data_IF_496837180682
#
_entry.id   IF_496837180682
#
_cell.length_a   1.000
_cell.length_b   1.000
_cell.length_c   1.000
_cell.angle_alpha   90.00
_cell.angle_beta   90.00
_cell.angle_gamma   90.00
#
_symmetry.space_group_name_H-M   'P 1'
#
loop_
_entity.id
_entity.type
_entity.pdbx_description
1 polymer ?
#
# COMPACT_ATOMS: atom_id res chain seq x y z
N UNK A 1 -10.00 15.19 4.55
CA UNK A 1 -10.65 14.20 3.50
C UNK A 1 -10.42 14.77 2.06
N UNK A 2 -9.85 14.57 1.42
CA UNK A 2 -9.60 15.13 0.32
C UNK A 2 -10.80 14.12 -1.13
N UNK A 3 -10.97 12.99 -0.85
CA UNK A 3 -11.69 12.11 -1.87
C UNK A 3 -12.40 11.20 -0.88
N UNK A 4 -14.31 11.67 -2.00
CA UNK A 4 -15.09 10.83 -1.21
C UNK A 4 -15.36 9.60 -0.87
N UNK A 5 -15.73 8.86 -0.26
CA UNK A 5 -15.25 6.87 0.03
C UNK A 5 -15.85 6.40 -1.35
N UNK A 6 -16.73 6.88 -2.02
CA UNK A 6 -17.27 6.37 -3.03
C UNK A 6 -16.56 6.46 -4.14
N UNK A 7 -16.11 7.64 -4.29
CA UNK A 7 -14.74 8.17 -5.53
C UNK A 7 -14.48 7.58 -5.80
N UNK A 8 -14.39 6.45 -7.22
CA UNK A 8 -13.21 5.72 -8.08
C UNK A 8 -12.28 6.60 -8.48
N UNK A 9 -10.99 6.30 -9.08
CA UNK A 9 -9.89 7.34 -9.71
C UNK A 9 -10.75 7.32 -10.97
N UNK A 10 -10.67 8.02 -11.85
CA UNK A 10 -10.90 8.13 -12.97
C UNK A 10 -10.01 6.92 -13.95
N UNK A 11 -10.19 6.24 -15.22
CA UNK A 11 -9.10 5.40 -16.05
C UNK A 11 -8.17 6.22 -16.63
N UNK A 12 -8.34 7.63 -17.11
CA UNK A 12 -7.77 8.22 -17.89
C UNK A 12 -6.81 8.55 -17.10
N UNK A 13 -6.41 8.69 -15.25
CA UNK A 13 -5.58 9.65 -14.95
C UNK A 13 -4.23 8.35 -14.87
N UNK A 14 -3.04 8.77 -14.91
CA UNK A 14 -1.83 8.24 -14.49
C UNK A 14 -1.37 8.24 -13.18
N UNK A 15 -1.27 6.91 -12.89
CA UNK A 15 -0.79 6.63 -10.93
C UNK A 15 -0.10 8.32 -10.45
N UNK A 16 0.93 8.69 -11.17
CA UNK A 16 1.74 9.47 -10.37
C UNK A 16 0.52 10.71 -9.72
N UNK A 17 -0.55 10.92 -10.63
CA UNK A 17 -1.54 12.27 -9.93
C UNK A 17 -2.78 11.47 -9.06
N UNK A 18 -2.49 10.46 -9.15
CA UNK A 18 -3.72 9.23 -8.56
C UNK A 18 -3.78 10.52 -6.86
N UNK A 19 -4.52 11.10 -6.27
CA UNK A 19 -4.86 11.81 -5.04
C UNK A 19 -4.97 10.78 -3.86
N UNK A 20 -3.88 10.84 -3.21
CA UNK A 20 -4.06 10.24 -2.04
C UNK A 20 -5.22 9.80 -0.54
N UNK A 21 -5.31 8.97 -0.21
CA UNK A 21 -6.80 8.85 0.64
C UNK A 21 -6.07 8.42 1.88
N UNK A 22 -6.80 9.22 2.93
CA UNK A 22 -6.69 8.73 4.45
C UNK A 22 -7.64 7.40 4.80
N UNK A 23 -8.49 6.87 3.97
CA UNK A 23 -8.73 6.11 4.32
C UNK A 23 -7.91 4.47 3.75
N UNK A 24 -6.97 4.71 2.54
CA UNK A 24 -6.56 4.01 2.02
C UNK A 24 -5.07 3.51 3.18
N UNK A 25 -4.50 4.83 3.90
CA UNK A 25 -3.24 4.62 4.68
C UNK A 25 -4.50 3.83 6.18
N UNK A 26 -5.30 4.09 6.50
CA UNK A 26 -6.19 2.96 7.58
C UNK A 26 -6.05 1.77 7.48
N UNK A 27 -6.33 1.20 6.09
CA UNK A 27 -7.14 0.28 5.40
C UNK A 27 -6.08 -0.24 5.19
N UNK A 28 -4.40 0.10 4.91
CA UNK A 28 -3.07 -0.42 4.47
C UNK A 28 -2.67 -1.18 5.74
N UNK A 29 -2.73 -0.36 6.97
CA UNK A 29 -2.19 -0.81 8.08
C UNK A 29 -3.21 -1.90 8.71
N UNK A 30 -4.30 -1.98 8.73
CA UNK A 30 -5.11 -3.29 9.11
C UNK A 30 -4.80 -4.55 8.37
N UNK A 31 -4.77 -4.47 6.74
CA UNK A 31 -4.34 -5.55 5.97
C UNK A 31 -3.52 -5.71 6.20
N UNK A 32 -2.50 -4.92 6.27
CA UNK A 32 -0.82 -5.25 6.49
C UNK A 32 -0.35 -6.64 7.67
N UNK A 33 -1.45 -5.95 9.11
CA UNK A 33 -1.31 -6.61 10.50
C UNK A 33 -2.04 -7.98 9.86
N UNK A 34 -3.24 -8.11 9.31
CA UNK A 34 -4.23 -9.53 8.88
C UNK A 34 -3.58 -10.24 7.55
N UNK A 35 -2.56 -9.92 6.98
CA UNK A 35 -1.62 -10.74 6.45
C UNK A 35 -0.54 -11.23 7.29
N UNK A 36 -0.23 -10.41 8.46
CA UNK A 36 0.99 -11.06 9.44
C UNK A 36 2.59 -10.56 9.24
N UNK A 37 2.57 -8.94 7.60
CA UNK A 37 3.71 -8.40 7.48
C UNK A 37 3.62 -7.76 8.64
N UNK A 38 3.40 -6.77 9.48
CA UNK A 38 3.82 -6.05 10.31
C UNK A 38 4.61 -4.82 10.28
N UNK A 39 4.79 -4.77 8.71
CA UNK A 39 5.67 -3.68 8.06
C UNK A 39 5.00 -2.26 7.62
N UNK A 40 3.26 -2.10 7.90
CA UNK A 40 3.32 -0.73 8.16
C UNK A 40 3.52 0.01 9.51
N UNK A 41 3.28 0.94 9.75
CA UNK A 41 3.49 2.14 11.31
C UNK A 41 1.92 1.57 11.21
N UNK A 42 1.19 1.69 13.11
CA UNK A 42 0.23 2.40 13.14
C UNK A 42 -0.79 3.40 12.65
N UNK A 43 -1.64 3.11 11.99
CA UNK A 43 -2.44 4.32 11.59
C UNK A 43 -4.03 3.97 11.89
N UNK A 44 -4.43 4.97 12.26
CA UNK A 44 -5.58 5.38 12.85
C UNK A 44 -6.65 6.75 12.34
N UNK A 45 -7.81 6.36 12.37
CA UNK A 45 -8.84 7.26 11.97
C UNK A 45 -9.20 8.70 13.01
N UNK A 46 -9.27 9.76 12.67
CA UNK A 46 -9.80 10.75 13.94
C UNK A 46 -10.51 12.10 12.75
N UNK A 47 -11.50 12.90 13.63
CA UNK A 47 -12.47 13.28 13.58
C UNK A 47 -11.15 15.03 13.83
N UNK A 48 -11.36 15.70 13.30
CA UNK A 48 -10.30 17.08 14.18
C UNK A 48 -11.32 17.91 13.44
N UNK A 49 -11.51 18.96 14.65
CA UNK A 49 -12.30 20.75 14.55
C UNK A 49 -10.45 21.60 13.86
N UNK A 50 -11.20 21.73 12.59
CA UNK A 50 -10.25 22.64 12.05
C UNK A 50 -9.71 24.05 12.48
N UNK A 51 -11.00 24.69 13.47
CA UNK A 51 -10.61 25.69 14.10
C UNK A 51 -9.98 25.71 15.40
N UNK A 52 -10.35 24.90 16.18
CA UNK A 52 -9.60 24.83 17.28
C UNK A 52 -8.45 23.36 17.50
N UNK A 53 -8.60 22.78 16.40
CA UNK A 53 -6.82 22.03 16.56
C UNK A 53 -6.06 21.66 15.25
N UNK A 54 -6.55 22.57 14.52
CA UNK A 54 -5.32 22.84 13.52
C UNK A 54 -5.27 24.33 13.27
N UNK A 55 -5.79 25.20 13.02
CA UNK A 55 -5.69 26.31 12.70
C UNK A 55 -4.68 27.20 13.43
N UNK A 56 -4.82 26.72 14.74
CA UNK A 56 -4.13 27.65 15.92
C UNK A 56 -2.88 27.12 15.72
N UNK A 57 -2.02 25.86 15.15
CA UNK A 57 -1.07 25.25 15.10
C UNK A 57 -0.26 25.37 13.87
N UNK A 58 -1.30 26.31 13.39
CA UNK A 58 -0.25 26.76 11.79
C UNK A 58 0.51 27.87 12.09
N UNK A 59 1.21 28.12 10.94
CA UNK A 59 2.03 28.96 10.70
C UNK A 59 1.54 29.93 10.08
N UNK A 60 1.41 31.29 9.63
CA UNK A 60 0.66 32.57 8.91
C UNK A 60 0.48 32.30 7.85
N UNK A 61 1.55 31.95 6.79
CA UNK A 61 1.43 31.25 5.50
C UNK A 61 0.92 30.48 5.40
N UNK A 62 0.43 29.34 6.15
CA UNK A 62 -0.88 28.39 5.90
C UNK A 62 -2.16 28.69 6.33
N UNK A 63 -2.02 29.70 7.67
CA UNK A 63 -3.33 30.04 8.04
C UNK A 63 -4.23 31.14 7.05
N UNK A 64 -3.43 31.74 6.21
CA UNK A 64 -4.10 32.52 5.28
C UNK A 64 -4.75 31.62 3.86
N UNK A 65 -4.04 30.77 3.96
CA UNK A 65 -5.19 29.77 2.90
C UNK A 65 -6.65 29.27 3.57
N UNK A 66 -6.71 29.42 4.91
CA UNK A 66 -7.95 29.68 5.04
C UNK A 66 -9.53 30.56 5.00
N UNK A 67 -10.40 29.36 4.26
CA UNK A 67 -11.17 30.29 3.97
C UNK A 67 -12.55 29.88 4.36
N UNK A 68 -13.36 30.43 4.05
CA UNK A 68 -15.45 29.83 3.80
C UNK A 68 -16.17 29.52 2.15
N UNK A 69 -15.89 27.94 2.10
CA UNK A 69 -16.55 27.73 1.22
C UNK A 69 -18.04 28.34 0.77
N UNK A 70 -18.63 28.48 -0.62
CA UNK A 70 -20.28 29.00 -0.76
C UNK A 70 -21.44 28.03 0.37
N UNK A 71 -20.67 26.88 0.61
CA UNK A 71 -22.17 26.27 1.77
C UNK A 71 -21.43 26.29 3.39
N UNK A 72 -20.42 27.26 3.55
CA UNK A 72 -20.06 27.78 4.72
C UNK A 72 -19.39 26.75 5.62
N UNK A 73 -18.73 25.68 4.80
CA UNK A 73 -18.14 24.79 5.41
C UNK A 73 -16.22 25.22 5.51
N UNK A 74 -15.31 25.35 6.72
CA UNK A 74 -14.16 25.55 6.56
C UNK A 74 -13.31 24.51 5.39
N UNK A 75 -12.42 25.65 4.73
CA UNK A 75 -11.72 25.01 4.14
C UNK A 75 -10.04 25.15 4.11
N UNK A 76 -9.11 24.70 3.89
CA UNK A 76 -7.75 25.07 3.64
C UNK A 76 -7.27 24.19 2.29
N UNK A 77 -5.57 25.02 2.17
CA UNK A 77 -5.09 24.24 1.34
C UNK A 77 -3.71 24.71 1.67
N UNK A 78 -2.81 23.19 2.02
CA UNK A 78 -1.47 23.80 2.66
C UNK A 78 -0.67 23.95 0.96
N UNK A 79 1.00 23.66 1.42
CA UNK A 79 1.98 24.35 0.63
C UNK A 79 2.19 23.11 0.23
N UNK A 80 2.11 22.46 -1.06
CA UNK A 80 3.01 21.25 -1.70
C UNK A 80 3.08 20.86 -3.09
N UNK A 81 3.78 20.44 -3.52
CA UNK A 81 4.03 20.60 -5.17
C UNK A 81 2.86 20.07 -5.71
N UNK A 82 1.88 19.43 -5.52
CA UNK A 82 0.66 18.64 -5.82
C UNK A 82 -0.31 19.15 -4.95
N UNK A 83 -1.92 19.57 -5.91
CA UNK A 83 -3.07 19.77 -5.36
C UNK A 83 -3.21 20.44 -4.22
N UNK A 84 -1.86 21.67 -4.04
CA UNK A 84 -2.24 22.53 -2.59
C UNK A 84 -3.00 23.95 -3.72
N UNK A 85 -4.08 23.99 -3.54
CA UNK A 85 -4.59 25.35 -4.57
C UNK A 85 -5.58 25.57 -3.95
N UNK A 86 -6.69 26.43 -4.04
CA UNK A 86 -7.94 26.48 -3.65
C UNK A 86 -8.76 26.05 -4.47
N UNK A 87 -8.47 25.17 -5.82
CA UNK A 87 -9.37 24.28 -6.67
C UNK A 87 -9.05 23.04 -6.19
N UNK A 88 -8.62 22.69 -5.12
CA UNK A 88 -7.86 21.82 -4.60
C UNK A 88 -8.03 21.54 -3.33
N UNK A 89 -8.51 22.54 -2.36
CA UNK A 89 -8.98 22.73 -1.36
C UNK A 89 -9.60 21.80 -0.62
N UNK A 90 -8.87 21.00 0.64
CA UNK A 90 -9.61 20.20 1.79
C UNK A 90 -10.54 20.93 2.70
N UNK A 91 -11.80 20.46 2.66
CA UNK A 91 -13.01 20.78 3.40
C UNK A 91 -13.57 20.23 4.19
N UNK A 92 -13.81 20.60 5.44
CA UNK A 92 -15.05 19.92 6.36
C UNK A 92 -15.94 19.79 6.14
N UNK A 93 -16.99 19.04 6.88
CA UNK A 93 -18.76 19.49 6.86
C UNK A 93 -18.67 20.31 8.27
N UNK A 94 -19.19 20.94 7.83
CA UNK A 94 -18.95 22.80 8.57
C UNK A 94 -17.31 22.74 9.30
N UNK A 95 -17.49 22.69 10.12
CA UNK A 95 -16.04 22.57 10.65
C UNK A 95 -14.49 21.35 11.11
N UNK A 96 -15.66 20.40 11.08
CA UNK A 96 -15.07 19.05 11.04
C UNK A 96 -14.18 18.13 10.19
N UNK A 97 -13.19 17.91 10.45
CA UNK A 97 -12.50 17.03 8.96
C UNK A 97 -12.14 15.60 9.38
N UNK A 98 -12.09 14.75 8.46
CA UNK A 98 -11.63 13.31 8.68
C UNK A 98 -10.53 13.51 8.40
N UNK A 99 -9.52 12.74 9.04
CA UNK A 99 -8.21 12.21 8.62
C UNK A 99 -7.44 10.95 9.22
N UNK A 100 -6.02 10.45 8.62
CA UNK A 100 -5.53 9.12 9.19
C UNK A 100 -4.33 9.85 9.21
N UNK A 101 -4.21 9.68 10.80
CA UNK A 101 -2.87 9.70 11.87
C UNK A 101 -2.30 8.46 12.54
N UNK A 102 -1.24 8.55 11.56
CA UNK A 102 0.20 7.82 11.30
C UNK A 102 1.36 7.86 12.33
N UNK A 103 1.57 7.01 13.22
CA UNK A 103 2.26 6.80 14.02
C UNK A 103 3.54 7.05 12.98
N UNK A 104 4.19 8.19 13.79
CA UNK A 104 5.74 8.37 13.73
C UNK A 104 6.77 7.18 14.18
N UNK A 105 7.84 7.22 13.27
CA UNK A 105 8.77 6.27 13.32
C UNK A 105 9.77 6.87 14.70
N UNK A 106 10.68 6.31 15.27
CA UNK A 106 11.55 7.00 16.70
C UNK A 106 12.13 8.20 15.50
N UNK A 107 12.68 8.97 16.12
CA UNK A 107 13.51 9.95 15.80
C UNK A 107 14.44 9.42 14.70
N UNK A 108 15.21 9.46 13.80
CA UNK A 108 16.61 9.63 13.09
C UNK A 108 18.13 9.26 13.62
N UNK A 109 17.98 10.02 14.84
CA UNK A 109 19.23 9.81 15.89
C UNK A 109 18.91 8.21 16.91
N UNK A 110 18.08 7.92 16.53
CA UNK A 110 17.77 7.05 17.76
C UNK A 110 17.39 5.41 16.76
N UNK A 111 16.45 5.70 15.68
CA UNK A 111 16.98 4.39 14.58
C UNK A 111 17.07 5.03 13.11
N UNK A 112 18.12 5.28 12.43
CA UNK A 112 18.25 5.66 11.47
C UNK A 112 18.00 4.96 9.97
N UNK A 113 17.05 4.86 9.44
CA UNK A 113 16.52 4.06 8.29
C UNK A 113 17.12 4.98 7.30
N UNK A 114 16.95 3.37 5.37
CA UNK A 114 17.73 3.68 4.53
C UNK A 114 16.39 3.65 3.27
N UNK A 115 16.66 4.24 2.36
CA UNK A 115 15.61 4.29 1.32
C UNK A 115 16.20 3.16 0.47
N UNK A 116 15.39 2.38 -0.32
CA UNK A 116 16.20 1.12 -1.46
C UNK A 116 15.14 1.54 -2.21
N UNK A 117 15.31 1.48 -3.86
CA UNK A 117 15.11 1.99 -4.94
C UNK A 117 14.00 0.88 -5.32
N UNK A 118 12.60 0.46 -5.71
CA UNK A 118 12.35 -0.39 -6.31
C UNK A 118 12.94 -1.06 -7.25
N UNK A 119 13.18 -2.11 -7.73
CA UNK A 119 13.63 -2.55 -8.99
C UNK A 119 12.49 -2.64 -9.93
N UNK A 120 11.55 -2.62 -9.69
CA UNK A 120 10.07 -2.87 -10.46
C UNK A 120 9.78 -1.27 -10.30
N UNK A 121 9.82 -0.43 -10.00
CA UNK A 121 9.51 1.01 -9.91
C UNK A 121 9.24 1.46 -11.40
N UNK A 122 7.98 2.00 -11.65
CA UNK A 122 7.70 2.39 -12.78
C UNK A 122 8.42 3.55 -13.06
N UNK A 123 7.92 4.12 -14.88
CA UNK A 123 8.79 5.32 -15.17
C UNK A 123 8.40 6.67 -14.62
N UNK A 124 7.50 6.70 -14.27
CA UNK A 124 6.67 8.25 -13.87
C UNK A 124 7.11 9.37 -15.31
N UNK A 125 6.78 8.35 -16.46
CA UNK A 125 6.74 8.96 -17.65
C UNK A 125 5.33 8.73 -17.98
N UNK A 126 4.79 9.92 -18.57
CA UNK A 126 3.67 8.74 -19.96
C UNK A 126 4.06 8.90 -21.18
N UNK A 127 5.40 9.05 -21.35
CA UNK A 127 6.15 8.40 -22.83
C UNK A 127 6.43 6.96 -22.54
N UNK A 128 7.50 7.05 -21.45
CA UNK A 128 8.64 5.92 -21.03
C UNK A 128 7.52 4.87 -20.37
N UNK A 129 8.31 3.49 -20.72
CA UNK A 129 8.08 2.87 -19.50
C UNK A 129 9.14 2.03 -19.26
N UNK A 130 9.91 1.20 -17.89
CA UNK A 130 10.50 0.57 -17.20
C UNK A 130 10.77 -0.28 -18.12
N UNK A 131 11.99 -0.80 -17.86
CA UNK A 131 12.66 -2.16 -18.48
C UNK A 131 11.86 -3.02 -17.85
N UNK A 132 11.57 -3.42 -16.67
CA UNK A 132 10.28 -4.88 -16.42
C UNK A 132 9.51 -4.23 -17.47
N UNK A 133 9.13 -3.58 -17.17
CA UNK A 133 7.50 -3.79 -18.24
C UNK A 133 7.75 -3.50 -20.02
N UNK A 134 8.75 -4.15 -20.25
CA UNK A 134 8.65 -4.37 -22.00
C UNK A 134 10.03 -5.31 -22.46
N UNK A 135 10.64 -5.64 -21.26
CA UNK A 135 11.44 -6.70 -21.40
C UNK A 135 10.73 -8.27 -22.14
N UNK A 136 11.29 -8.91 -23.63
CA UNK A 136 11.22 -10.22 -23.75
C UNK A 136 11.80 -11.25 -22.78
N UNK A 137 12.53 -11.36 -21.89
CA UNK A 137 12.81 -11.69 -20.84
C UNK A 137 12.18 -11.53 -19.67
N UNK A 138 11.53 -11.74 -19.08
CA UNK A 138 11.04 -11.62 -17.77
C UNK A 138 11.40 -12.05 -16.48
N UNK A 139 12.03 -13.44 -16.91
CA UNK A 139 12.50 -14.33 -16.18
C UNK A 139 14.67 -14.11 -15.94
N UNK A 140 14.72 -13.12 -16.89
CA UNK A 140 15.97 -13.28 -17.12
C UNK A 140 16.10 -11.82 -15.89
N UNK A 141 15.34 -10.91 -15.75
CA UNK A 141 15.04 -9.47 -15.56
C UNK A 141 15.23 -9.75 -14.16
N UNK A 142 14.66 -10.84 -13.69
CA UNK A 142 14.44 -10.46 -12.06
C UNK A 142 15.90 -11.39 -11.69
N UNK A 143 16.17 -12.49 -12.47
CA UNK A 143 17.92 -13.07 -11.92
C UNK A 143 18.51 -11.82 -12.35
N UNK A 144 18.52 -10.69 -12.94
CA UNK A 144 19.92 -9.84 -12.86
C UNK A 144 19.10 -8.94 -11.26
N UNK A 145 18.32 -8.98 -11.20
CA UNK A 145 18.16 -8.02 -10.35
C UNK A 145 18.40 -8.64 -9.05
N UNK A 146 18.36 -10.68 -8.57
CA UNK A 146 18.71 -10.92 -7.58
C UNK A 146 20.12 -11.50 -8.10
N UNK A 147 20.95 -11.11 -8.82
CA UNK A 147 22.94 -10.60 -8.64
C UNK A 147 23.22 -9.39 -8.53
N UNK A 148 22.25 -8.60 -7.71
CA UNK A 148 22.65 -7.19 -7.30
C UNK A 148 22.21 -6.78 -5.73
N UNK A 149 23.20 -6.16 -4.59
CA UNK A 149 22.87 -5.83 -3.71
C UNK A 149 21.88 -4.93 -3.55
N UNK A 150 20.79 -5.09 -2.72
CA UNK A 150 20.62 -5.85 -1.52
C UNK A 150 19.78 -7.18 -1.77
N UNK A 151 19.68 -7.23 -3.27
CA UNK A 151 18.45 -8.43 -3.49
C UNK A 151 18.88 -9.42 -3.85
N UNK A 152 20.29 -9.66 -3.96
CA UNK A 152 21.43 -11.07 -4.39
C UNK A 152 21.02 -11.73 -3.06
N UNK A 153 20.33 -11.28 -1.78
CA UNK A 153 19.88 -12.45 -0.63
C UNK A 153 18.72 -12.45 -0.69
N UNK A 154 18.17 -13.28 -0.20
CA UNK A 154 16.57 -14.20 -0.54
C UNK A 154 15.70 -13.66 -0.07
N UNK A 155 15.96 -13.60 1.24
CA UNK A 155 15.00 -12.23 2.06
C UNK A 155 14.47 -11.12 1.59
N UNK A 156 15.56 -10.38 1.18
CA UNK A 156 15.28 -8.90 0.59
C UNK A 156 14.35 -9.47 -1.10
N UNK A 157 14.76 -9.94 -1.79
CA UNK A 157 14.00 -10.43 -2.98
C UNK A 157 12.57 -10.89 -2.21
N UNK A 158 12.30 -11.82 -1.48
CA UNK A 158 10.89 -12.16 -0.62
C UNK A 158 10.38 -10.87 -0.31
N UNK A 159 10.72 -10.01 0.37
CA UNK A 159 10.31 -8.71 1.12
C UNK A 159 9.38 -8.05 -0.46
N UNK A 160 10.79 -7.76 -1.85
CA UNK A 160 9.96 -7.45 -2.80
C UNK A 160 8.32 -7.84 -3.06
N UNK A 161 8.36 -9.11 -2.81
CA UNK A 161 7.13 -9.66 -3.59
C UNK A 161 6.23 -9.72 -2.45
N UNK A 162 6.68 -9.89 -1.20
CA UNK A 162 5.44 -9.63 -0.47
C UNK A 162 4.80 -8.07 -0.29
N UNK A 163 5.68 -7.15 -0.78
CA UNK A 163 5.16 -5.35 -1.00
C UNK A 163 4.39 -5.59 -2.01
N UNK A 164 5.20 -6.38 -3.73
CA UNK A 164 3.98 -6.58 -4.56
C UNK A 164 2.59 -7.12 -4.29
N UNK A 165 2.42 -8.33 -3.40
CA UNK A 165 1.31 -9.01 -3.52
C UNK A 165 0.21 -8.17 -2.39
N UNK A 166 1.11 -7.52 -1.36
CA UNK A 166 0.55 -6.60 -0.72
C UNK A 166 -0.14 -5.14 -1.71
N UNK A 167 0.83 -4.57 -2.09
CA UNK A 167 0.22 -3.52 -3.07
C UNK A 167 -0.50 -3.51 -4.24
N UNK A 168 -0.84 -5.35 -4.44
CA UNK A 168 -1.70 -5.14 -5.70
C UNK A 168 -3.16 -5.70 -4.94
N UNK A 169 -2.74 -6.00 -3.74
CA UNK A 169 -4.10 -6.26 -2.93
C UNK A 169 -4.72 -4.88 -2.77
N UNK A 170 -4.06 -3.83 -2.40
CA UNK A 170 -5.07 -2.48 -2.11
C UNK A 170 -5.06 -1.76 -3.66
N UNK A 171 -4.51 -1.58 -5.09
CA UNK A 171 -4.00 -1.56 -5.74
C UNK A 171 -3.32 -0.58 -5.99
N UNK A 172 -2.04 0.00 -5.63
CA UNK A 172 -0.84 0.86 -5.27
C UNK A 172 -0.05 0.84 -6.15
N UNK A 173 -0.07 1.82 -7.08
CA UNK A 173 0.72 1.52 -8.05
C UNK A 173 1.94 2.59 -7.73
N UNK A 174 2.17 3.13 -7.27
CA UNK A 174 3.45 4.35 -6.20
C UNK A 174 4.30 3.78 -5.50
N UNK A 175 4.60 2.26 -5.55
CA UNK A 175 5.59 1.90 -4.81
C UNK A 175 6.78 1.91 -5.65
N UNK A 176 7.59 3.05 -5.11
CA UNK A 176 8.79 3.47 -6.01
C UNK A 176 9.99 2.86 -4.85
N UNK A 177 9.83 3.14 -3.77
CA UNK A 177 10.84 2.98 -2.98
C UNK A 177 10.60 1.89 -1.47
N UNK A 178 11.72 1.19 -0.28
CA UNK A 178 11.12 0.32 0.33
C UNK A 178 12.11 1.63 1.31
N UNK A 179 11.74 1.40 2.93
CA UNK A 179 12.27 1.82 3.87
C UNK A 179 12.88 0.91 4.55
N UNK A 180 13.75 0.65 5.28
CA UNK A 180 14.51 -0.04 6.45
C UNK A 180 15.73 0.34 7.20
N UNK A 181 15.74 0.20 8.46
CA UNK A 181 16.60 0.19 9.60
C UNK A 181 18.06 0.02 9.05
N UNK A 182 18.85 1.13 9.50
CA UNK A 182 20.31 0.10 9.18
C UNK A 182 20.71 -0.52 9.89
N UNK A 183 20.45 -0.51 11.39
CA UNK A 183 20.59 -1.34 12.41
C UNK A 183 20.81 -2.76 11.88
N UNK A 184 20.08 -3.31 11.09
CA UNK A 184 19.16 -4.82 10.78
C UNK A 184 19.96 -4.90 9.64
N UNK A 185 20.74 -3.95 8.73
CA UNK A 185 21.29 -4.14 7.61
C UNK A 185 20.77 -4.76 6.45
N UNK A 186 20.80 -5.84 5.73
CA UNK A 186 20.26 -6.40 4.72
C UNK A 186 18.79 -7.18 4.62
N UNK A 187 19.34 -8.19 5.96
CA UNK A 187 18.80 -8.96 6.34
C UNK A 187 17.36 -8.11 7.54
N UNK A 188 16.36 -7.34 6.70
CA UNK A 188 15.81 -6.51 7.24
C UNK A 188 14.25 -6.49 6.73
N UNK A 189 13.11 -5.98 7.26
CA UNK A 189 11.97 -6.09 6.80
C UNK A 189 11.83 -4.91 5.82
N UNK A 190 10.92 -4.58 4.89
CA UNK A 190 11.24 -3.44 4.68
C UNK A 190 9.47 -2.86 4.57
N UNK A 191 9.74 -1.56 5.43
CA UNK A 191 8.83 -0.86 6.29
C UNK A 191 8.14 0.13 4.53
N UNK A 192 6.54 -0.20 5.07
CA UNK A 192 5.69 0.27 3.28
C UNK A 192 4.73 1.18 3.69
N UNK A 193 5.81 2.57 3.82
CA UNK A 193 5.04 4.12 3.52
C UNK A 193 4.44 4.56 2.50
N UNK A 194 3.52 5.40 2.91
CA UNK A 194 2.75 6.14 1.41
C UNK A 194 2.24 5.00 0.93
N UNK A 195 0.84 4.66 1.67
CA UNK A 195 0.29 3.87 1.48
C UNK A 195 -1.37 4.69 0.27
N UNK A 196 -1.27 5.96 0.73
CA UNK A 196 -2.40 6.60 0.34
C UNK A 196 -2.96 6.48 -0.89
N UNK A 197 -2.29 6.09 -1.81
CA UNK A 197 -2.75 5.84 -3.27
C UNK A 197 -3.32 4.35 -3.36
N UNK A 198 -3.23 3.37 -2.22
CA UNK A 198 -4.52 2.19 -2.28
C UNK A 198 -6.04 2.71 -2.59
N UNK A 199 -6.61 1.55 -2.76
CA UNK A 199 -8.02 1.96 -2.81
C UNK A 199 -8.99 2.64 -3.72
N UNK A 200 -7.76 3.13 -4.69
CA UNK A 200 -8.68 4.08 -5.62
C UNK A 200 -9.66 3.50 -6.61
N UNK A 201 -9.64 2.36 -6.82
CA UNK A 201 -10.36 1.18 -7.92
C UNK A 201 -11.33 0.35 -7.24
N UNK A 202 -12.03 -0.36 -6.99
CA UNK A 202 -12.80 -1.49 -6.73
C UNK A 202 -13.11 -2.49 -7.84
N UNK A 203 -13.28 -1.95 -9.07
CA UNK A 203 -13.15 -2.75 -10.13
C UNK A 203 -12.16 -2.96 -11.50
N UNK A 204 -11.08 -2.50 -10.96
CA UNK A 204 -10.04 -2.82 -11.70
C UNK A 204 -9.00 -3.21 -10.79
N UNK A 205 -8.11 -4.56 -11.78
CA UNK A 205 -6.89 -5.56 -11.17
C UNK A 205 -5.86 -5.63 -11.62
N UNK A 206 -4.94 -4.25 -11.28
CA UNK A 206 -3.78 -3.63 -12.06
C UNK A 206 -2.65 -5.15 -11.90
N UNK A 207 -2.69 -6.23 -12.79
CA UNK A 207 -1.74 -7.20 -12.82
C UNK A 207 -0.37 -6.68 -13.04
N UNK A 208 0.29 -5.76 -13.59
CA UNK A 208 1.21 -5.07 -13.94
C UNK A 208 1.96 -4.75 -12.30
N UNK A 209 1.23 -4.66 -11.12
CA UNK A 209 1.79 -4.81 -9.79
C UNK A 209 2.03 -5.88 -9.30
N UNK A 210 1.71 -7.12 -9.79
CA UNK A 210 2.31 -8.63 -9.39
C UNK A 210 3.37 -8.93 -10.19
N UNK A 211 4.28 -7.75 -10.94
CA UNK A 211 5.20 -8.04 -12.12
C UNK A 211 6.48 -8.90 -10.90
N UNK A 212 6.88 -8.41 -10.07
CA UNK A 212 7.91 -9.35 -8.67
C UNK A 212 7.68 -10.70 -8.84
N UNK A 213 6.34 -11.12 -8.57
CA UNK A 213 5.91 -12.12 -8.32
C UNK A 213 5.68 -13.26 -9.60
N UNK A 214 5.54 -13.08 -10.76
CA UNK A 214 5.67 -13.71 -11.97
C UNK A 214 6.83 -13.39 -12.68
N UNK A 215 7.58 -12.74 -12.73
CA UNK A 215 8.89 -12.70 -13.08
C UNK A 215 9.89 -13.45 -12.50
N UNK A 216 9.68 -13.15 -10.97
CA UNK A 216 10.65 -14.33 -10.24
C UNK A 216 9.99 -15.56 -9.64
N UNK A 217 9.16 -15.34 -9.98
CA UNK A 217 8.08 -17.43 -9.22
C UNK A 217 9.22 -17.28 -7.93
N UNK A 218 8.51 -16.52 -7.21
CA UNK A 218 9.20 -16.91 -5.59
C UNK A 218 8.02 -16.18 -4.75
N UNK A 219 7.89 -16.86 -4.03
CA UNK A 219 6.43 -16.74 -2.75
C UNK A 219 7.02 -17.50 -1.48
N UNK A 220 6.82 -17.03 -0.56
CA UNK A 220 7.26 -16.91 1.17
C UNK A 220 6.02 -18.16 1.58
N UNK A 221 6.64 -18.91 2.31
CA UNK A 221 5.93 -20.05 2.52
C UNK A 221 4.50 -19.34 3.56
N UNK A 222 4.57 -18.71 4.48
CA UNK A 222 3.89 -18.05 5.35
C UNK A 222 3.02 -17.32 4.41
N UNK A 223 2.85 -16.40 3.39
CA UNK A 223 2.49 -15.35 2.96
C UNK A 223 1.62 -16.79 1.62
N UNK A 224 2.15 -17.77 1.25
CA UNK A 224 1.58 -18.11 0.92
C UNK A 224 0.23 -18.89 1.42
N UNK A 225 0.66 -19.75 2.28
CA UNK A 225 -0.27 -20.33 3.20
C UNK A 225 -1.48 -19.59 3.65
N UNK A 226 -1.09 -18.51 4.11
CA UNK A 226 -2.45 -16.89 4.78
C UNK A 226 -2.96 -16.67 3.54
N UNK A 227 -3.04 -16.67 2.05
CA UNK A 227 -3.54 -16.27 0.72
C UNK A 227 -4.48 -17.81 0.52
N UNK A 228 -4.09 -18.85 0.64
CA UNK A 228 -4.58 -20.12 0.60
C UNK A 228 -6.31 -20.02 1.82
N UNK A 229 -5.12 -19.94 2.64
CA UNK A 229 -6.67 -20.07 4.10
C UNK A 229 -7.16 -18.88 3.69
N UNK A 230 -7.45 -17.93 3.16
CA UNK A 230 -8.48 -17.03 2.88
C UNK A 230 -8.66 -17.31 2.15
N UNK A 231 -8.67 -17.57 1.08
CA UNK A 231 -9.44 -17.81 -0.47
C UNK A 231 -10.24 -19.39 0.05
N UNK A 232 -10.08 -20.38 0.96
CA UNK A 232 -10.32 -21.22 1.11
C UNK A 232 -11.57 -21.68 2.62
N UNK A 233 -11.01 -20.90 3.30
CA UNK A 233 -12.14 -20.74 4.60
C UNK A 233 -12.74 -19.86 4.53
N UNK A 234 -14.58 -20.05 4.58
CA UNK A 234 -14.96 -19.04 4.94
C UNK A 234 -15.04 -18.04 6.02
N UNK A 235 -14.52 -18.67 6.92
CA UNK A 235 -14.45 -17.46 8.49
C UNK A 235 -13.15 -16.65 8.49
N UNK A 236 -12.37 -16.84 6.94
CA UNK A 236 -11.05 -16.67 7.28
C UNK A 236 -10.98 -15.69 5.69
N UNK A 237 -12.48 -15.31 5.33
CA UNK A 237 -12.01 -14.41 4.05
C UNK A 237 -11.33 -13.07 4.44
N UNK A 238 -10.69 -12.61 3.33
CA UNK A 238 -10.17 -11.27 3.51
C UNK A 238 -11.18 -10.22 3.86
N UNK A 239 -11.69 -10.58 2.81
CA UNK A 239 -13.32 -9.06 2.98
C UNK A 239 -14.00 -9.11 4.33
N UNK A 240 -14.10 -10.42 5.00
CA UNK A 240 -14.71 -10.42 6.88
C UNK A 240 -13.56 -9.99 7.84
N UNK A 241 -12.46 -10.38 7.95
CA UNK A 241 -11.04 -10.38 8.33
C UNK A 241 -11.47 -8.74 8.66
N UNK A 242 -11.27 -7.76 7.09
CA UNK A 242 -10.73 -6.90 7.38
C UNK A 242 -12.32 -5.91 7.81
N UNK A 243 -13.45 -6.46 7.42
CA UNK A 243 -14.44 -5.51 7.82
C UNK A 243 -14.40 -5.97 9.36
N UNK A 244 -14.31 -6.32 10.04
CA UNK A 244 -14.40 -7.01 11.33
C UNK A 244 -12.97 -5.97 12.07
N UNK A 245 -11.75 -5.85 11.30
CA UNK A 245 -11.26 -5.48 12.03
C UNK A 245 -11.10 -3.86 11.89
N UNK A 246 -11.34 -3.53 10.54
CA UNK A 246 -11.85 -1.86 10.41
C UNK A 246 -13.18 -1.49 11.53
N UNK A 247 -14.03 -2.11 12.08
CA UNK A 247 -14.91 -1.77 12.86
C UNK A 247 -14.71 -0.81 14.14
N UNK A 248 -12.85 -1.44 14.09
CA UNK A 248 -12.53 -0.98 15.62
C UNK A 248 -12.09 0.72 15.31
N UNK A 249 -12.08 1.05 14.23
CA UNK A 249 -11.64 2.93 14.09
C UNK A 249 -12.36 3.59 14.39
N UNK A 250 -12.20 4.48 14.56
CA UNK A 250 -12.89 5.89 15.19
C UNK A 250 -13.88 6.27 14.21
N UNK A 251 -13.37 6.43 12.81
CA UNK A 251 -13.72 6.87 11.34
C UNK A 251 -14.69 5.32 10.76
N UNK A 252 -16.55 5.87 10.89
CA UNK A 252 -17.26 4.83 9.97
C UNK A 252 -16.37 4.24 8.68
N UNK A 253 -16.76 3.25 8.19
CA UNK A 253 -16.95 2.71 7.10
C UNK A 253 -15.75 3.26 5.94
N UNK A 254 -14.40 2.71 6.69
CA UNK A 254 -13.27 2.70 5.51
C UNK A 254 -13.16 2.47 4.67
N UNK A 255 -13.57 1.34 4.43
CA UNK A 255 -13.95 0.55 2.70
C UNK A 255 -15.10 0.77 2.71
N UNK A 256 -15.63 0.80 1.40
CA UNK A 256 -17.09 0.30 0.88
C UNK A 256 -16.84 -1.09 0.75
N UNK A 257 -18.21 -1.82 0.65
CA UNK A 257 -18.15 -3.00 0.35
C UNK A 257 -17.56 -3.82 -0.88
N UNK A 258 -17.68 -2.74 -2.16
CA UNK A 258 -17.11 -2.95 -3.27
C UNK A 258 -15.52 -3.14 -3.44
N UNK A 259 -14.81 -2.04 -2.37
CA UNK A 259 -13.13 -2.57 -1.65
C UNK A 259 -13.16 -4.02 -1.10
N UNK A 260 -14.17 -3.82 0.19
CA UNK A 260 -14.15 -5.54 0.30
C UNK A 260 -14.15 -6.91 -0.54
N UNK A 261 -15.03 -6.69 -1.76
CA UNK A 261 -15.23 -7.29 -2.60
C UNK A 261 -14.37 -7.75 -3.01
N UNK A 262 -13.52 -6.85 -3.70
CA UNK A 262 -12.52 -6.66 -4.78
C UNK A 262 -11.14 -7.31 -4.02
N UNK A 263 -10.78 -7.21 -2.39
CA UNK A 263 -9.80 -7.72 -1.83
C UNK A 263 -9.99 -9.37 -1.92
N UNK A 264 -11.24 -9.86 -1.90
CA UNK A 264 -11.20 -11.26 -1.87
C UNK A 264 -10.71 -12.29 -3.65
N UNK A 265 -11.07 -11.09 -4.37
CA UNK A 265 -11.53 -11.40 -5.90
C UNK A 265 -9.74 -11.08 -5.99
N UNK A 266 -9.09 -10.14 -5.65
CA UNK A 266 -7.49 -10.20 -5.40
C UNK A 266 -6.48 -11.28 -5.36
N UNK A 267 -7.15 -11.53 -4.02
CA UNK A 267 -6.35 -13.17 -3.14
C UNK A 267 -6.86 -14.17 -4.14
N UNK A 268 -7.55 -14.52 -5.32
CA UNK A 268 -7.54 -15.49 -5.91
C UNK A 268 -6.88 -14.93 -6.87
N UNK A 269 -6.51 -14.17 -7.85
CA UNK A 269 -5.60 -13.54 -8.46
C UNK A 269 -4.14 -14.09 -8.80
N UNK A 270 -4.12 -13.53 -7.02
CA UNK A 270 -2.24 -13.61 -6.75
C UNK A 270 -2.21 -15.15 -6.69
N UNK A 271 -2.84 -16.15 -5.97
CA UNK A 271 -2.93 -17.89 -6.39
C UNK A 271 -2.88 -18.15 -7.25
N UNK A 272 -3.35 -17.29 -8.41
CA UNK A 272 -3.83 -18.13 -9.78
C UNK A 272 -2.45 -18.25 -10.35
N UNK A 273 -1.55 -16.54 -10.10
CA UNK A 273 -0.30 -16.34 -10.43
C UNK A 273 0.76 -17.63 -10.28
N UNK A 274 1.05 -17.59 -8.58
CA UNK A 274 1.64 -18.74 -8.08
C UNK A 274 1.37 -19.68 -8.50
N UNK A 275 0.10 -20.20 -9.06
CA UNK A 275 -0.41 -21.53 -9.77
C UNK A 275 0.47 -21.43 -11.00
N UNK A 276 0.12 -20.53 -12.27
CA UNK A 276 1.31 -20.66 -13.40
C UNK A 276 2.45 -20.53 -13.35
N UNK A 277 3.00 -19.89 -11.79
CA UNK A 277 4.75 -20.36 -11.76
C UNK A 277 4.94 -21.59 -11.52
N UNK A 278 4.35 -22.41 -10.39
CA UNK A 278 4.12 -24.18 -10.90
C UNK A 278 4.15 -25.00 -11.42
N UNK A 279 2.94 -24.36 -12.43
CA UNK A 279 2.62 -25.45 -14.16
C UNK A 279 4.23 -24.98 -14.98
N UNK A 280 4.50 -23.84 -14.80
CA UNK A 280 5.89 -23.57 -15.70
C UNK A 280 6.90 -24.24 -14.89
N UNK A 281 7.65 -24.16 -13.89
CA UNK A 281 8.40 -24.22 -13.34
C UNK A 281 8.75 -25.68 -12.82
N UNK A 282 7.88 -26.44 -11.99
CA UNK A 282 7.66 -27.46 -12.01
C UNK A 282 7.86 -28.46 -10.65
N UNK A 283 9.05 -27.55 -9.69
CA UNK A 283 9.47 -27.52 -8.46
C UNK A 283 9.25 -26.68 -7.72
N UNK A 284 8.03 -27.58 -6.34
CA UNK A 284 7.47 -26.73 -5.89
C UNK A 284 8.71 -25.49 -4.68
N UNK A 285 9.81 -26.48 -4.51
CA UNK A 285 10.67 -25.96 -3.45
C UNK A 285 11.02 -25.01 -3.97
N UNK A 286 11.50 -24.57 -5.05
CA UNK A 286 11.81 -23.60 -6.36
C UNK A 286 11.25 -22.31 -6.06
N UNK A 287 10.04 -21.89 -5.84
CA UNK A 287 9.13 -21.50 -5.66
C UNK A 287 8.47 -21.24 -4.46
N UNK A 288 8.09 -21.78 -3.70
CA UNK A 288 7.36 -21.47 -2.47
C UNK A 288 8.57 -21.73 -1.44
N UNK A 289 8.96 -20.40 -0.87
CA UNK A 289 9.98 -20.77 -0.12
C UNK A 289 9.68 -20.87 1.11
N UNK A 290 10.34 -21.52 1.93
CA UNK A 290 10.15 -22.06 3.72
C UNK A 290 11.28 -20.83 4.29
N UNK A 291 10.42 -19.91 5.03
CA UNK A 291 11.15 -18.97 5.84
C UNK A 291 11.02 -19.38 7.38
N UNK A 292 11.24 -20.40 7.58
CA UNK A 292 11.63 -21.32 8.74
C UNK A 292 10.33 -20.72 9.96
N UNK A 293 9.24 -20.13 9.64
CA UNK A 293 8.06 -19.59 10.52
C UNK A 293 7.43 -20.66 10.85
N UNK A 294 7.44 -21.79 11.68
CA UNK A 294 6.51 -22.66 11.89
C UNK A 294 5.32 -22.39 12.98
N UNK A 295 4.30 -21.58 12.63
CA UNK A 295 3.21 -21.71 13.72
C UNK A 295 3.42 -22.90 14.29
N UNK A 296 3.75 -22.75 15.84
CA UNK A 296 3.28 -23.97 16.28
C UNK A 296 1.98 -23.82 16.45
N UNK A 297 1.72 -25.67 16.50
CA UNK A 297 -0.02 -26.01 16.41
C UNK A 297 -0.26 -25.83 17.99
N UNK A 298 -1.00 -24.08 18.05
CA UNK A 298 -1.98 -24.41 19.57
C UNK A 298 -3.42 -24.72 18.88
#
# INVERSE_FOLDING_TARGET
MRVPREQEETLDIYYMYEKERHTSEIAAFHLNRILGFNTVPPVAGRLFSMTEEIYPLLTEDIQEHFFYSPVDNVCFFGQCDYFCDAANSVCGVGEMLEGSVAAFLPDRDLANWKSIANPWKRSYSKYNRSEWETTDDPEGYCEGVRLKPPFDQDRAILNVIDSAIFDFLIGNKDRHHYYTFVSYGNNSYYLLFDNGKGFGRPHDDIIDILAPLYQCCLIRFTTFRTLVQMHTDPERRLSHLMRESLSHDALPEILTPAHLRALDRRVRIVLEQVLKCLKTRGRHQSIIIDDGYYYERG
#
